data_IF_697205898614
#
_entry.id   IF_697205898614
#
_cell.length_a   1.000
_cell.length_b   1.000
_cell.length_c   1.000
_cell.angle_alpha   90.00
_cell.angle_beta   90.00
_cell.angle_gamma   90.00
#
_symmetry.space_group_name_H-M   'P 1'
#
loop_
_entity.id
_entity.type
_entity.pdbx_description
1 polymer ?
#
# COMPACT_ATOMS: atom_id res chain seq x y z
N UNK A 1 -10.28 -16.36 -19.20
CA UNK A 1 -10.74 -16.06 -17.61
C UNK A 1 -11.00 -14.54 -17.14
N UNK A 2 -12.28 -14.22 -17.50
CA UNK A 2 -12.60 -13.02 -17.51
C UNK A 2 -11.85 -12.20 -16.12
N UNK A 3 -11.39 -10.58 -16.77
CA UNK A 3 -10.41 -10.09 -15.76
C UNK A 3 -11.05 -8.97 -14.87
N UNK A 4 -12.16 -9.62 -14.23
CA UNK A 4 -12.69 -9.00 -13.16
C UNK A 4 -12.97 -9.47 -11.63
N UNK A 5 -12.49 -8.71 -10.71
CA UNK A 5 -12.37 -9.02 -9.80
C UNK A 5 -13.85 -8.94 -9.10
N UNK A 6 -14.25 -9.85 -8.15
CA UNK A 6 -15.13 -9.59 -6.95
C UNK A 6 -15.64 -8.66 -6.31
N UNK A 7 -16.40 -7.75 -5.58
CA UNK A 7 -16.34 -6.98 -4.51
C UNK A 7 -15.75 -7.65 -3.36
N UNK A 8 -15.78 -8.76 -3.24
CA UNK A 8 -15.05 -9.34 -2.35
C UNK A 8 -14.11 -9.43 -2.63
N UNK A 9 -13.12 -10.05 -3.28
CA UNK A 9 -11.84 -10.16 -4.02
C UNK A 9 -11.20 -8.92 -3.35
N UNK A 10 -12.18 -7.89 -3.40
CA UNK A 10 -11.19 -6.54 -3.83
C UNK A 10 -11.48 -5.87 -2.08
N UNK A 11 -12.47 -6.20 -1.51
CA UNK A 11 -12.64 -5.73 0.16
C UNK A 11 -11.62 -6.72 0.93
N UNK A 12 -11.06 -8.34 0.47
CA UNK A 12 -10.38 -9.11 1.36
C UNK A 12 -8.80 -8.45 1.21
N UNK A 13 -9.09 -8.20 -0.21
CA UNK A 13 -7.18 -7.33 -0.45
C UNK A 13 -7.22 -6.25 0.18
N UNK A 14 -8.24 -5.50 0.75
CA UNK A 14 -8.73 -3.52 1.07
C UNK A 14 -8.03 -4.04 2.74
N UNK A 15 -8.39 -5.49 3.52
CA UNK A 15 -8.48 -5.65 4.68
C UNK A 15 -7.20 -6.19 5.02
N UNK A 16 -6.19 -6.37 4.29
CA UNK A 16 -5.19 -6.70 4.47
C UNK A 16 -4.03 -5.76 5.06
N UNK A 17 -3.45 -5.85 6.93
CA UNK A 17 -2.67 -5.06 7.21
C UNK A 17 -1.57 -4.53 6.08
N UNK A 18 -1.31 -3.20 5.89
CA UNK A 18 -0.66 -2.58 5.04
C UNK A 18 0.68 -2.23 5.65
N UNK A 19 0.97 -2.49 7.14
CA UNK A 19 2.22 -2.86 8.23
C UNK A 19 2.83 -4.10 7.37
N UNK A 20 2.30 -4.95 7.48
CA UNK A 20 2.66 -6.56 7.34
C UNK A 20 2.75 -6.51 5.90
N UNK A 21 2.08 -5.71 4.91
CA UNK A 21 2.69 -6.10 3.82
C UNK A 21 4.26 -5.55 3.32
N UNK A 22 4.32 -4.11 3.88
CA UNK A 22 5.55 -3.55 4.00
C UNK A 22 6.43 -4.73 4.57
N UNK A 23 6.44 -4.73 5.66
CA UNK A 23 7.17 -5.92 6.27
C UNK A 23 8.06 -6.78 5.54
N UNK A 24 6.45 -7.67 4.47
CA UNK A 24 7.44 -8.61 4.14
C UNK A 24 8.57 -8.32 2.76
N UNK A 25 7.85 -7.16 2.37
CA UNK A 25 8.40 -6.64 1.25
C UNK A 25 10.18 -6.14 1.70
N UNK A 26 10.29 -6.08 3.07
CA UNK A 26 11.63 -5.89 3.25
C UNK A 26 11.45 -4.42 3.90
N UNK A 27 10.76 -3.72 3.80
CA UNK A 27 10.75 -2.66 4.63
C UNK A 27 10.84 -2.41 5.85
N UNK A 28 11.02 -1.56 6.86
CA UNK A 28 11.20 -1.63 8.46
C UNK A 28 10.02 -0.58 8.84
N UNK A 29 9.18 -0.90 9.24
CA UNK A 29 8.30 0.25 10.19
C UNK A 29 8.43 0.23 11.01
N UNK A 30 8.12 1.73 11.31
CA UNK A 30 7.94 2.67 12.60
C UNK A 30 6.98 3.25 12.79
N UNK A 31 6.56 3.42 13.96
CA UNK A 31 5.22 4.08 14.75
C UNK A 31 5.86 5.28 14.70
N UNK A 32 5.15 6.52 14.55
CA UNK A 32 5.34 7.72 14.83
C UNK A 32 4.18 8.37 14.85
N UNK A 33 3.99 8.36 16.40
CA UNK A 33 2.48 9.37 17.10
C UNK A 33 1.16 8.08 16.79
N UNK A 34 0.26 8.64 15.65
CA UNK A 34 -0.86 7.67 15.32
C UNK A 34 -0.50 7.04 14.14
N UNK A 35 0.64 7.27 13.17
CA UNK A 35 0.49 6.89 12.08
C UNK A 35 1.83 5.92 12.43
N UNK A 36 2.26 4.81 11.01
CA UNK A 36 3.35 4.07 10.58
C UNK A 36 4.22 5.07 9.68
N UNK A 37 5.39 4.84 9.93
CA UNK A 37 6.24 5.26 8.52
C UNK A 37 7.35 3.84 8.22
N UNK A 38 7.92 4.36 6.79
CA UNK A 38 9.45 2.81 6.77
C UNK A 38 10.34 4.10 6.83
N UNK A 39 11.52 2.99 7.74
CA UNK A 39 12.67 3.60 7.77
C UNK A 39 13.36 4.03 6.47
N UNK A 40 13.46 3.53 5.23
CA UNK A 40 13.95 3.85 4.14
C UNK A 40 13.39 4.95 3.53
N UNK A 41 11.90 5.34 4.02
CA UNK A 41 11.83 6.66 3.21
C UNK A 41 10.80 7.10 4.33
N UNK A 42 10.92 7.80 4.72
CA UNK A 42 10.51 8.49 5.90
C UNK A 42 9.24 9.70 5.90
N UNK A 43 9.39 9.78 4.30
CA UNK A 43 8.13 11.00 3.66
C UNK A 43 6.52 10.21 3.57
N UNK A 44 6.54 8.75 3.77
CA UNK A 44 5.90 7.79 3.37
C UNK A 44 5.24 8.08 5.05
N UNK A 45 3.58 8.20 5.16
CA UNK A 45 3.01 7.71 6.16
C UNK A 45 1.87 6.92 5.79
N UNK A 46 1.82 5.95 6.54
CA UNK A 46 0.67 4.76 6.62
C UNK A 46 -0.06 4.97 7.83
N UNK A 47 -1.63 5.49 7.82
CA UNK A 47 -2.60 5.32 8.31
C UNK A 47 -3.61 4.24 8.30
N UNK A 48 -3.89 4.06 9.44
CA UNK A 48 -4.95 3.23 9.91
C UNK A 48 -5.07 1.94 9.40
N UNK A 49 -3.25 1.29 9.40
CA UNK A 49 -2.83 0.15 8.56
C UNK A 49 -3.37 -0.13 7.66
N UNK A 50 -3.79 1.39 6.89
CA UNK A 50 -4.59 0.40 5.40
C UNK A 50 -4.58 1.53 4.30
N UNK A 51 -3.82 2.33 4.58
CA UNK A 51 -3.60 3.47 3.47
C UNK A 51 -2.53 4.10 3.81
N UNK A 52 -1.89 4.39 2.78
CA UNK A 52 -0.66 5.76 2.84
C UNK A 52 -0.42 6.76 1.98
N UNK A 53 0.46 7.48 2.03
CA UNK A 53 0.69 8.41 1.45
C UNK A 53 2.40 9.26 1.48
N UNK A 54 2.50 9.42 0.16
CA UNK A 54 4.14 10.00 0.46
C UNK A 54 4.36 11.02 0.03
N UNK A 55 4.69 12.02 1.10
CA UNK A 55 4.13 13.75 1.42
C UNK A 55 5.34 14.02 0.56
N UNK A 56 6.40 13.60 0.47
CA UNK A 56 7.83 14.32 -0.71
C UNK A 56 6.87 13.63 -2.04
N UNK A 57 5.81 14.02 -2.72
CA UNK A 57 5.48 13.30 -3.82
C UNK A 57 4.03 13.69 -3.83
N UNK A 58 3.62 14.90 -2.72
CA UNK A 58 2.40 15.68 -2.62
C UNK A 58 1.90 16.31 -3.48
N UNK A 59 2.59 16.93 -4.88
CA UNK A 59 2.24 17.56 -6.00
C UNK A 59 2.50 16.58 -7.05
N UNK A 60 2.73 15.21 -6.93
CA UNK A 60 2.32 14.13 -8.21
C UNK A 60 0.93 13.76 -8.11
N UNK A 61 0.44 14.57 -9.41
CA UNK A 61 -0.79 13.71 -9.22
C UNK A 61 -0.71 11.59 -9.90
N UNK A 62 -1.75 11.48 -8.82
CA UNK A 62 -1.90 9.90 -8.86
C UNK A 62 -1.05 8.71 -8.60
N UNK A 63 -0.10 8.91 -8.02
CA UNK A 63 0.99 8.10 -7.21
C UNK A 63 1.73 8.37 -6.07
N UNK A 64 0.97 9.08 -5.72
CA UNK A 64 1.82 9.46 -4.44
C UNK A 64 0.64 9.32 -2.70
N UNK A 65 -0.59 7.81 -2.99
CA UNK A 65 -0.86 7.31 -2.31
C UNK A 65 -2.11 6.15 -2.25
N UNK A 66 -2.25 5.36 -1.26
CA UNK A 66 -4.09 4.51 -1.87
C UNK A 66 -3.89 3.64 -0.80
N UNK A 67 -4.40 2.93 -1.08
CA UNK A 67 -4.23 1.11 -0.46
C UNK A 67 -2.92 0.64 -0.56
N UNK A 68 -3.29 -0.64 -0.02
CA UNK A 68 -2.40 -1.86 -0.41
C UNK A 68 -2.28 -2.02 -1.52
N UNK A 69 -3.23 -2.37 -2.42
CA UNK A 69 -2.79 -2.67 -4.17
C UNK A 69 -2.77 -1.42 -4.65
N UNK A 70 -2.68 -0.57 -4.38
CA UNK A 70 -1.69 1.30 -4.69
C UNK A 70 -0.64 1.13 -4.25
N UNK A 71 -0.29 0.56 -3.30
CA UNK A 71 1.47 0.63 -2.68
C UNK A 71 2.30 -0.57 -3.41
N UNK A 72 1.84 -1.99 -3.78
CA UNK A 72 2.08 -2.80 -4.49
C UNK A 72 2.59 -2.29 -5.95
N UNK A 73 1.28 -1.48 -6.49
CA UNK A 73 1.77 -0.68 -7.82
C UNK A 73 2.46 -0.14 -8.11
N UNK A 74 2.66 0.67 -7.09
CA UNK A 74 3.71 1.63 -7.13
C UNK A 74 5.26 1.44 -6.43
N UNK A 75 5.02 0.67 -5.84
CA UNK A 75 6.47 0.27 -5.11
C UNK A 75 7.21 -1.23 -5.96
N UNK A 76 6.06 -1.96 -6.15
CA UNK A 76 6.51 -3.14 -6.38
C UNK A 76 6.20 -3.54 -7.97
N UNK A 77 5.40 -2.42 -9.02
CA UNK A 77 5.59 -2.39 -10.24
C UNK A 77 4.64 -3.12 -10.33
N UNK A 78 3.46 -3.66 -9.61
CA UNK A 78 2.66 -4.73 -9.74
C UNK A 78 1.33 -4.26 -10.68
N UNK A 79 0.49 -4.92 -11.50
CA UNK A 79 -0.77 -4.69 -12.27
C UNK A 79 -1.71 -4.76 -10.56
N UNK A 80 -2.88 -4.11 -11.03
CA UNK A 80 -3.95 -4.72 -10.16
C UNK A 80 -4.15 -5.94 -10.10
N UNK A 81 -4.26 -6.55 -10.96
CA UNK A 81 -4.38 -8.16 -11.08
C UNK A 81 -3.38 -8.48 -9.94
N UNK A 82 -1.75 -8.56 -10.46
CA UNK A 82 -1.11 -8.84 -9.57
C UNK A 82 -1.50 -8.47 -7.93
N UNK A 83 -1.49 -7.73 -7.67
CA UNK A 83 -1.75 -6.84 -6.32
C UNK A 83 -2.39 -7.61 -6.22
N UNK A 84 -3.75 -7.87 -6.51
CA UNK A 84 -4.75 -8.63 -5.54
C UNK A 84 -4.08 -10.08 -5.38
N UNK A 85 -4.04 -10.87 -6.15
CA UNK A 85 -3.09 -12.25 -5.74
C UNK A 85 -2.46 -12.26 -5.17
N UNK A 86 -1.65 -11.01 -4.88
CA UNK A 86 -0.54 -11.23 -3.88
C UNK A 86 -0.53 -11.08 -2.43
N UNK A 87 -1.83 -10.10 -1.91
CA UNK A 87 -2.28 -9.53 -0.77
C UNK A 87 -3.59 -11.03 -0.50
#
# INVERSE_FOLDING_TARGET
MDGRFTDEELAIAKSVDLCAVAESLGYTVKRIGKYHTLKEMDSIRIYNRSHWYRWSRQFDKGNNGGSQIDFLRVFCGMSVKEAVFWL
#
